data_IF_735033456052
#
_entry.id   IF_735033456052
#
_cell.length_a   1.000
_cell.length_b   1.000
_cell.length_c   1.000
_cell.angle_alpha   90.00
_cell.angle_beta   90.00
_cell.angle_gamma   90.00
#
_symmetry.space_group_name_H-M   'P 1'
#
loop_
_entity.id
_entity.type
_entity.pdbx_description
1 polymer ?
#
# COMPACT_ATOMS: atom_id res chain seq x y z
N UNK A 1 15.81 6.33 13.19
CA UNK A 1 15.51 5.64 13.06
C UNK A 1 16.53 3.84 13.38
N UNK A 2 16.14 3.06 14.05
CA UNK A 2 16.55 2.26 14.95
C UNK A 2 16.78 1.07 13.43
N UNK A 3 17.85 0.65 13.28
CA UNK A 3 18.83 -0.25 12.25
C UNK A 3 18.08 -1.38 13.02
N UNK A 4 17.38 -2.00 12.08
CA UNK A 4 16.96 -3.59 12.33
C UNK A 4 17.84 -4.61 12.10
N UNK A 5 17.73 -5.89 12.77
CA UNK A 5 18.90 -7.10 11.58
C UNK A 5 18.00 -7.18 10.08
N UNK A 6 19.42 -7.18 9.52
CA UNK A 6 19.29 -7.39 7.92
C UNK A 6 18.95 -8.72 7.51
N UNK A 7 17.61 -9.01 7.45
CA UNK A 7 17.14 -10.31 7.11
C UNK A 7 17.26 -10.81 5.54
N UNK A 8 17.46 -12.13 5.41
CA UNK A 8 17.72 -12.60 3.87
C UNK A 8 16.31 -12.65 3.64
N UNK A 9 16.18 -11.78 2.07
CA UNK A 9 14.70 -12.10 1.53
C UNK A 9 14.95 -12.95 1.16
N UNK A 10 13.46 -13.87 1.20
CA UNK A 10 13.05 -15.16 0.58
C UNK A 10 13.39 -15.41 -0.75
N UNK A 11 13.43 -16.11 -1.28
CA UNK A 11 13.29 -16.78 -2.83
C UNK A 11 11.90 -17.00 -2.89
N UNK A 12 10.87 -16.80 -4.00
CA UNK A 12 9.70 -17.38 -4.03
C UNK A 12 9.64 -18.27 -5.53
N UNK A 13 9.31 -19.15 -5.34
CA UNK A 13 8.56 -20.43 -6.58
C UNK A 13 7.68 -19.70 -7.39
N UNK A 14 6.87 -19.05 -6.67
CA UNK A 14 5.46 -18.13 -7.64
C UNK A 14 4.90 -17.49 -6.73
N UNK A 15 3.90 -16.34 -7.66
CA UNK A 15 3.86 -15.71 -6.92
C UNK A 15 2.51 -15.48 -5.97
N UNK A 16 1.59 -16.59 -5.81
CA UNK A 16 0.48 -16.60 -4.69
C UNK A 16 2.10 -17.25 -3.27
N UNK A 17 3.05 -17.31 -3.43
CA UNK A 17 3.76 -17.86 -2.14
C UNK A 17 4.56 -16.73 -1.65
N UNK A 18 4.64 -15.01 -2.60
CA UNK A 18 4.96 -14.08 -2.48
C UNK A 18 3.72 -13.41 -2.11
N UNK A 19 3.07 -13.77 -2.37
CA UNK A 19 1.34 -12.83 -1.28
C UNK A 19 1.50 -13.37 -0.14
N UNK A 20 1.18 -14.96 -0.02
CA UNK A 20 1.19 -15.47 1.43
C UNK A 20 1.97 -14.86 2.30
N UNK A 21 3.35 -14.79 1.90
CA UNK A 21 4.33 -14.31 2.50
C UNK A 21 4.17 -12.97 2.73
N UNK A 22 3.71 -11.88 1.75
CA UNK A 22 3.35 -10.66 2.29
C UNK A 22 2.11 -10.34 3.36
N UNK A 23 1.23 -10.85 3.63
CA UNK A 23 0.64 -11.24 4.18
C UNK A 23 0.48 -11.27 5.72
N UNK A 24 1.50 -11.92 5.72
CA UNK A 24 1.93 -12.18 7.51
C UNK A 24 3.60 -11.42 7.82
N UNK A 25 4.04 -10.77 6.94
CA UNK A 25 5.85 -10.19 6.82
C UNK A 25 5.61 -8.67 6.50
N UNK A 26 6.26 -7.36 7.53
CA UNK A 26 6.71 -7.02 6.64
C UNK A 26 7.56 -6.54 6.12
N UNK A 27 7.70 -6.21 4.74
CA UNK A 27 8.16 -6.40 3.48
C UNK A 27 9.27 -5.35 3.70
N UNK A 28 8.94 -4.31 4.40
CA UNK A 28 10.11 -2.97 5.24
C UNK A 28 11.24 -3.43 5.79
N UNK A 29 11.06 -4.74 6.49
CA UNK A 29 12.13 -5.25 7.04
C UNK A 29 13.43 -5.82 6.09
N UNK A 30 13.53 -5.88 5.03
CA UNK A 30 13.83 -6.12 3.74
C UNK A 30 14.14 -4.99 2.75
N UNK A 31 13.67 -4.05 2.79
CA UNK A 31 13.94 -2.51 1.71
C UNK A 31 15.57 -2.62 1.43
N UNK A 32 16.89 -3.05 2.08
CA UNK A 32 18.08 -2.94 1.94
C UNK A 32 18.65 -4.04 1.09
N UNK A 33 17.00 -5.11 0.74
CA UNK A 33 18.11 -6.15 -0.11
C UNK A 33 16.74 -5.91 -1.29
N UNK A 34 16.23 -5.45 -1.05
CA UNK A 34 15.25 -5.50 -2.49
C UNK A 34 16.02 -4.65 -3.50
N UNK A 35 15.30 -5.36 -5.21
CA UNK A 35 15.77 -4.52 -6.33
C UNK A 35 15.26 -3.41 -6.46
N UNK A 36 15.78 -2.20 -6.88
CA UNK A 36 15.54 -0.72 -7.50
C UNK A 36 14.18 -1.30 -8.55
N UNK A 37 12.96 -0.69 -8.08
CA UNK A 37 12.04 -0.95 -9.11
C UNK A 37 11.64 0.64 -9.52
N UNK A 38 11.66 0.73 -10.99
CA UNK A 38 11.32 1.96 -11.51
C UNK A 38 9.61 1.40 -12.27
N UNK A 39 8.53 2.88 -11.74
CA UNK A 39 7.44 2.70 -12.12
C UNK A 39 6.95 3.67 -11.91
N UNK A 40 5.60 3.37 -12.63
CA UNK A 40 5.18 5.15 -13.15
C UNK A 40 3.41 5.09 -12.50
N UNK A 41 3.29 6.48 -11.82
CA UNK A 41 1.76 6.18 -10.73
C UNK A 41 1.11 7.42 -12.03
N UNK A 42 0.35 6.72 -12.17
CA UNK A 42 -0.88 7.98 -13.14
C UNK A 42 -1.75 8.60 -11.97
N UNK A 43 -1.95 9.23 -11.41
CA UNK A 43 -2.72 9.45 -10.64
C UNK A 43 -4.76 10.26 -11.54
N UNK A 44 -4.78 9.05 -11.78
CA UNK A 44 -6.14 9.70 -12.66
C UNK A 44 -7.25 10.66 -12.34
N UNK A 45 -7.62 10.76 -11.05
CA UNK A 45 -8.39 11.57 -9.98
C UNK A 45 -7.58 12.13 -8.98
N UNK A 46 -8.07 13.22 -8.50
CA UNK A 46 -7.67 13.86 -6.85
C UNK A 46 -9.11 13.80 -5.75
N UNK A 47 -8.98 12.65 -5.31
CA UNK A 47 -9.73 12.17 -4.25
C UNK A 47 -9.43 13.00 -2.99
N UNK A 48 -10.45 13.73 -2.34
CA UNK A 48 -10.22 14.68 -1.06
C UNK A 48 -11.29 13.64 -0.50
N UNK A 49 -10.24 13.33 0.73
CA UNK A 49 -11.17 12.78 1.86
C UNK A 49 -11.36 13.50 3.00
N UNK A 50 -12.94 13.66 3.28
CA UNK A 50 -12.89 14.32 3.92
C UNK A 50 -13.86 13.79 5.77
N UNK A 51 -13.93 14.07 6.51
CA UNK A 51 -14.43 13.54 7.60
C UNK A 51 -15.90 14.03 7.58
N UNK A 52 -17.15 13.73 7.64
CA UNK A 52 -18.31 14.53 7.61
C UNK A 52 -18.98 13.80 8.89
N UNK A 53 -19.92 14.78 9.74
CA UNK A 53 -20.49 14.36 10.49
C UNK A 53 -21.72 13.70 10.25
N UNK A 54 -22.86 12.09 10.51
CA UNK A 54 -23.45 11.28 10.04
C UNK A 54 -25.06 12.29 9.70
N UNK A 55 -24.78 13.16 10.65
CA UNK A 55 -26.04 14.21 10.48
C UNK A 55 -26.25 14.97 8.62
N UNK A 56 -24.79 15.41 8.13
CA UNK A 56 -24.42 15.86 7.09
C UNK A 56 -24.56 15.06 5.96
N UNK A 57 -24.18 13.48 6.28
CA UNK A 57 -23.85 12.60 5.47
C UNK A 57 -24.97 12.33 4.03
N UNK A 58 -26.54 12.39 4.63
CA UNK A 58 -27.31 12.18 3.95
C UNK A 58 -27.67 13.72 2.68
N UNK A 59 -27.12 14.47 3.20
CA UNK A 59 -27.20 16.13 2.46
C UNK A 59 -26.32 16.50 1.47
N UNK A 60 -25.33 15.06 1.33
CA UNK A 60 -24.01 15.25 0.06
C UNK A 60 -24.26 14.41 -0.68
N UNK A 61 -25.33 13.95 -0.82
CA UNK A 61 -25.80 13.16 -1.78
C UNK A 61 -26.50 13.79 -3.44
N UNK A 62 -25.51 14.60 -3.89
CA UNK A 62 -25.66 15.37 -5.57
C UNK A 62 -25.24 14.41 -6.78
N UNK A 63 -25.85 13.28 -7.59
CA UNK A 63 -24.83 13.03 -8.72
C UNK A 63 -23.99 14.13 -8.99
N UNK A 64 -22.63 14.60 -9.40
CA UNK A 64 -21.79 15.14 -10.35
C UNK A 64 -22.25 15.14 -11.82
N UNK A 65 -22.72 15.87 -12.16
CA UNK A 65 -22.76 15.83 -13.79
C UNK A 65 -20.95 15.47 -14.11
#
# INVERSE_FOLDING_TARGET
MAKSKSKKLPHFGSLDKLVEFFDTHDLGEYWEKMSEAEFEVDIKKHIHLVAIDPRFAAKLNYPRL
#
